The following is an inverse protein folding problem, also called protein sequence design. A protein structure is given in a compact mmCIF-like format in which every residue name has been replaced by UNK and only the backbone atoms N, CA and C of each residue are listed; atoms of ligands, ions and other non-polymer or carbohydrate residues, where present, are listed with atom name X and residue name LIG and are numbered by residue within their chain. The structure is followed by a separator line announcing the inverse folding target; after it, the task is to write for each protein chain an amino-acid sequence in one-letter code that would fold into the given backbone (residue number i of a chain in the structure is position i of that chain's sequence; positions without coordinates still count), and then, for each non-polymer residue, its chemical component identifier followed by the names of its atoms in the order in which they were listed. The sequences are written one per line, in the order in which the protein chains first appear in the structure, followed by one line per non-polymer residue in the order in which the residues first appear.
data_IF_910281091662
#
_entry.id   IF_910281091662
#
_cell.length_a   1.000
_cell.length_b   1.000
_cell.length_c   1.000
_cell.angle_alpha   90.00
_cell.angle_beta   90.00
_cell.angle_gamma   90.00
#
_symmetry.space_group_name_H-M   'P 1'
#
loop_
_entity.id
_entity.type
_entity.pdbx_description
1 polymer ?
#
# COMPACT_ATOMS: atom_id res chain seq x y z
N UNK A 1 -19.72 9.29 -11.13
CA UNK A 1 -18.40 10.28 -10.79
C UNK A 1 -17.66 9.73 -12.66
N UNK A 2 -17.16 10.94 -13.35
CA UNK A 2 -16.82 10.89 -14.43
C UNK A 2 -15.38 9.94 -14.37
N UNK A 3 -14.90 9.03 -15.00
CA UNK A 3 -13.50 8.32 -14.68
C UNK A 3 -12.33 9.11 -14.70
N UNK A 4 -11.96 10.30 -15.57
CA UNK A 4 -11.23 11.22 -14.71
C UNK A 4 -11.26 11.95 -13.54
N UNK A 5 -12.21 11.98 -12.74
CA UNK A 5 -12.59 12.32 -11.30
C UNK A 5 -12.35 11.26 -10.66
N UNK A 6 -12.92 9.62 -11.14
CA UNK A 6 -12.48 8.48 -10.08
C UNK A 6 -10.31 8.45 -10.37
N UNK A 7 -9.70 8.71 -11.35
CA UNK A 7 -8.45 8.62 -11.40
C UNK A 7 -7.75 9.49 -10.06
N UNK A 8 -8.82 10.45 -10.43
CA UNK A 8 -8.21 11.85 -9.61
C UNK A 8 -8.04 11.18 -7.91
N UNK A 9 -8.92 10.63 -7.65
CA UNK A 9 -9.36 10.37 -6.40
C UNK A 9 -8.35 9.07 -5.84
N UNK A 10 -8.55 8.32 -6.72
CA UNK A 10 -7.78 6.64 -6.58
C UNK A 10 -6.01 7.23 -6.33
N UNK A 11 -5.73 8.39 -5.92
CA UNK A 11 -4.06 8.82 -6.22
C UNK A 11 -3.57 8.26 -4.14
N UNK A 12 -3.16 7.82 -4.04
CA UNK A 12 -2.32 7.06 -2.71
C UNK A 12 -0.82 8.56 -2.76
N UNK A 13 -0.80 9.01 -1.36
CA UNK A 13 0.19 9.42 -0.60
C UNK A 13 1.27 8.39 -0.13
N UNK A 14 2.25 7.69 -0.38
CA UNK A 14 2.94 6.36 0.60
C UNK A 14 3.94 7.44 1.23
N UNK A 15 4.67 6.89 1.98
CA UNK A 15 5.82 6.66 3.42
C UNK A 15 6.60 5.59 3.72
N UNK A 16 7.94 5.76 3.69
CA UNK A 16 8.27 4.76 4.02
C UNK A 16 9.43 5.57 5.90
N UNK A 17 9.70 4.68 6.42
CA UNK A 17 10.36 5.38 8.22
C UNK A 17 10.54 3.96 8.58
N UNK A 18 11.85 4.12 9.26
CA UNK A 18 11.96 3.57 10.32
C UNK A 18 11.34 3.56 11.25
N UNK A 19 10.73 2.26 12.26
CA UNK A 19 10.22 2.59 13.35
C UNK A 19 10.33 1.84 14.80
N UNK A 20 10.49 2.10 15.54
CA UNK A 20 10.33 0.61 16.54
C UNK A 20 9.46 -0.06 16.54
N UNK A 21 9.57 -1.06 17.26
CA UNK A 21 8.38 -2.20 17.27
C UNK A 21 7.25 -2.39 18.26
N UNK A 22 7.72 -1.00 19.47
CA UNK A 22 6.62 -0.31 20.39
C UNK A 22 5.60 1.05 19.92
N UNK A 23 6.12 1.38 18.88
CA UNK A 23 5.31 2.28 17.99
C UNK A 23 4.55 1.72 17.35
N UNK A 24 4.52 0.28 17.15
CA UNK A 24 3.41 -0.38 15.67
C UNK A 24 1.93 -0.61 17.17
N UNK A 25 0.99 -0.91 16.51
CA UNK A 25 -0.27 -1.78 16.81
C UNK A 25 -0.40 -2.83 15.80
N UNK A 26 -0.10 -4.09 16.35
CA UNK A 26 -0.29 -5.08 15.35
C UNK A 26 -2.01 -5.44 15.03
N UNK A 27 -2.12 -6.00 13.68
CA UNK A 27 -3.08 -5.67 13.25
C UNK A 27 -3.53 -7.15 12.49
N UNK A 28 -4.68 -7.70 12.89
CA UNK A 28 -4.77 -9.27 12.57
C UNK A 28 -5.04 -9.74 10.85
N UNK A 29 -4.63 -8.74 10.40
CA UNK A 29 -4.95 -8.57 8.36
C UNK A 29 -3.63 -8.64 8.30
N UNK A 30 -3.34 -9.72 7.03
CA UNK A 30 -1.83 -9.97 6.65
C UNK A 30 -2.46 -9.20 4.83
N UNK A 31 -0.74 -8.58 4.64
CA UNK A 31 -1.51 -8.43 3.15
C UNK A 31 -0.70 -9.75 2.57
N UNK A 32 -1.34 -9.74 1.13
CA UNK A 32 -1.11 -10.53 0.35
C UNK A 32 -0.02 -10.72 -0.70
N UNK A 33 1.01 -12.01 -0.90
CA UNK A 33 2.63 -12.08 -1.24
C UNK A 33 2.91 -11.16 -2.55
N UNK A 34 1.76 -11.25 -3.14
CA UNK A 34 1.65 -9.81 -3.83
C UNK A 34 2.31 -8.39 -3.88
N UNK A 35 1.69 -7.91 -2.87
CA UNK A 35 2.63 -6.73 -2.17
C UNK A 35 3.66 -6.53 -1.40
N UNK A 36 4.42 -7.27 -1.63
CA UNK A 36 5.86 -7.85 -0.62
C UNK A 36 6.67 -6.83 -0.35
N UNK A 37 6.68 -5.90 0.61
CA UNK A 37 7.24 -4.86 1.06
C UNK A 37 9.13 -5.12 1.25
N UNK A 38 9.79 -6.26 1.41
CA UNK A 38 10.96 -6.57 0.98
C UNK A 38 11.65 -6.39 -0.11
N UNK A 39 10.76 -6.95 -1.18
CA UNK A 39 11.11 -6.71 -2.89
C UNK A 39 11.14 -5.09 -3.25
N UNK A 40 10.27 -4.29 -2.69
CA UNK A 40 9.96 -3.37 -3.15
C UNK A 40 10.65 -1.78 -2.34
N UNK A 41 11.43 -2.02 -1.37
CA UNK A 41 11.75 -1.18 -0.84
C UNK A 41 13.35 -2.01 0.15
N UNK A 42 14.37 -1.43 -0.81
CA UNK A 42 16.34 -1.98 -0.23
C UNK A 42 16.22 -1.39 0.93
N UNK A 43 17.40 -1.76 2.13
CA UNK A 43 17.85 -0.92 3.10
C UNK A 43 18.75 0.24 2.37
N UNK A 44 19.42 -0.16 1.07
CA UNK A 44 20.16 0.80 0.18
C UNK A 44 19.98 2.18 -0.06
N UNK A 45 18.58 1.40 -1.13
CA UNK A 45 17.96 2.97 -1.13
C UNK A 45 17.12 4.06 0.15
N UNK A 46 17.05 3.36 0.98
CA UNK A 46 16.28 3.97 2.89
C UNK A 46 17.88 5.21 2.84
N UNK A 47 18.92 4.42 3.00
CA UNK A 47 20.15 5.65 3.31
C UNK A 47 20.24 7.28 2.34
N UNK A 48 20.37 6.77 1.22
CA UNK A 48 20.12 8.27 0.41
C UNK A 48 18.38 8.93 0.03
N UNK A 49 18.55 10.30 0.31
CA UNK A 49 17.46 11.09 0.30
C UNK A 49 16.93 10.70 -1.03
N UNK A 50 17.34 10.60 -2.32
CA UNK A 50 16.84 10.55 -3.77
C UNK A 50 16.51 9.06 -4.11
N UNK A 51 16.77 7.99 -2.93
CA UNK A 51 16.34 6.40 -3.06
C UNK A 51 14.77 6.57 -2.44
N UNK A 52 14.82 7.45 -1.34
CA UNK A 52 14.08 7.14 -1.11
C UNK A 52 12.89 8.00 -1.51
N UNK A 53 12.64 8.85 -2.36
CA UNK A 53 11.52 9.33 -3.30
C UNK A 53 11.37 8.39 -4.49
N UNK A 54 12.32 7.58 -4.95
CA UNK A 54 12.21 6.78 -6.06
C UNK A 54 11.38 5.56 -5.14
N UNK A 55 12.06 4.83 -4.06
CA UNK A 55 11.28 4.45 -4.13
C UNK A 55 9.58 4.14 -3.27
N UNK A 56 9.40 5.88 -2.91
CA UNK A 56 7.65 6.72 -2.65
C UNK A 56 7.41 6.09 -4.03
N UNK A 57 7.64 6.91 -4.85
CA UNK A 57 7.07 6.62 -6.50
C UNK A 57 6.74 5.26 -6.58
N UNK A 58 7.87 4.46 -6.84
CA UNK A 58 7.22 2.86 -6.81
C UNK A 58 6.18 2.11 -6.01
N UNK A 59 6.59 2.51 -4.79
CA UNK A 59 5.37 2.17 -4.18
C UNK A 59 3.92 2.56 -4.24
N UNK A 60 3.61 3.91 -4.61
CA UNK A 60 2.88 4.75 -4.67
C UNK A 60 2.16 3.73 -6.52
N UNK A 61 2.72 3.83 -6.72
CA UNK A 61 2.07 3.10 -8.79
C UNK A 61 1.50 1.72 -8.10
N UNK A 62 2.45 0.94 -7.56
CA UNK A 62 1.75 -0.39 -6.97
C UNK A 62 0.47 -0.25 -6.21
N UNK A 63 0.63 0.79 -5.29
CA UNK A 63 -0.62 0.64 -4.43
C UNK A 63 -2.15 1.27 -5.20
N UNK A 64 -1.56 2.09 -6.24
CA UNK A 64 -2.76 2.22 -6.65
C UNK A 64 -3.45 1.42 -7.79
N UNK A 65 -2.35 0.70 -8.40
CA UNK A 65 -2.62 -0.39 -9.19
C UNK A 65 -3.70 -1.54 -8.81
N UNK A 66 -3.29 -2.17 -6.90
CA UNK A 66 -4.11 -2.63 -6.20
C UNK A 66 -5.21 -2.35 -6.00
N UNK A 67 -5.48 -0.98 -5.24
CA UNK A 67 -6.39 -0.71 -5.28
C UNK A 67 -7.48 -0.74 -5.86
N UNK A 68 -7.02 -0.15 -7.45
CA UNK A 68 -8.28 -0.07 -8.68
C UNK A 68 -8.79 -1.62 -8.92
N UNK A 69 -7.45 -2.60 -8.79
CA UNK A 69 -8.17 -3.91 -9.08
C UNK A 69 -7.91 -4.86 -7.66
N UNK A 70 -8.50 -4.99 -7.01
CA UNK A 70 -8.69 -5.50 -5.45
C UNK A 70 -8.25 -6.96 -6.26
N UNK A 71 -7.38 -7.90 -5.80
CA UNK A 71 -7.76 -9.32 -5.71
C UNK A 71 -8.60 -9.67 -4.79
N UNK A 72 -9.74 -10.88 -6.08
CA UNK A 72 -10.43 -11.57 -5.54
C UNK A 72 -10.01 -12.58 -4.83
N UNK A 73 -10.83 -12.94 -3.68
CA UNK A 73 -10.08 -14.54 -2.82
C UNK A 73 -10.67 -15.59 -4.02
N UNK A 74 -9.71 -16.39 -3.67
CA UNK A 74 -10.16 -18.27 -4.28
C UNK A 74 -10.91 -18.97 -4.50
N UNK A 75 -11.73 -17.83 -3.26
CA UNK A 75 -13.19 -18.84 -2.47
C UNK A 75 -14.62 -18.05 -2.59
N UNK A 76 -14.23 -16.78 -3.80
CA UNK A 76 -15.61 -16.05 -3.33
C UNK A 76 -15.32 -14.80 -4.09
N UNK A 77 -16.62 -14.20 -4.82
CA UNK A 77 -16.37 -12.85 -5.80
C UNK A 77 -16.23 -11.90 -5.04
N UNK A 78 -15.81 -11.84 -3.59
CA UNK A 78 -15.54 -10.57 -3.18
C UNK A 78 -13.73 -10.27 -2.96
N UNK A 79 -13.87 -8.76 -2.45
CA UNK A 79 -12.13 -8.07 -2.45
C UNK A 79 -12.03 -8.89 -1.16
N UNK A 80 -10.60 -9.06 -1.57
CA UNK A 80 -9.77 -9.21 -0.17
C UNK A 80 -9.86 -8.59 1.11
N UNK A 81 -10.34 -9.03 1.94
CA UNK A 81 -10.70 -8.45 3.50
C UNK A 81 -9.48 -7.30 4.09
N UNK A 82 -8.01 -7.68 3.90
CA UNK A 82 -7.08 -7.11 4.33
C UNK A 82 -6.71 -5.71 3.43
N UNK A 83 -7.30 -6.11 1.98
CA UNK A 83 -6.87 -4.98 1.30
C UNK A 83 -7.87 -3.99 1.48
N UNK A 84 -8.95 -4.08 1.16
CA UNK A 84 -9.96 -3.24 2.35
C UNK A 84 -9.67 -2.56 3.21
N UNK A 85 -9.15 -3.54 4.49
CA UNK A 85 -8.76 -2.55 5.61
C UNK A 85 -7.59 -1.14 5.09
N UNK A 86 -7.30 -2.13 4.97
CA UNK A 86 -6.05 -1.31 4.47
C UNK A 86 -6.47 0.34 3.47
N UNK A 87 -7.26 -0.06 2.38
CA UNK A 87 -7.88 1.24 1.74
C UNK A 87 -9.08 2.14 3.01
N UNK A 88 -9.02 1.76 3.81
CA UNK A 88 -10.07 2.64 4.50
C UNK A 88 -9.17 3.49 5.70
N UNK A 89 -9.43 4.84 5.44
CA UNK A 89 -9.07 5.55 6.06
C UNK A 89 -9.62 5.28 8.19
N UNK A 90 -8.70 5.15 8.93
CA UNK A 90 -8.97 5.26 10.12
C UNK A 90 -9.18 6.31 10.83
N UNK A 91 -10.27 6.40 11.63
CA UNK A 91 -11.07 7.49 11.66
C UNK A 91 -10.75 6.92 13.78
N UNK A 92 -10.04 8.33 14.21
CA UNK A 92 -10.00 7.98 15.70
C UNK A 92 -11.41 8.90 16.54
#
# INVERSE_FOLDING_TARGET
MSMKKQDKRSRVKTFVKYVNFNHLIATRYTLPHDIDGKSLVSDEQMQTVDGRKQAKLGFSKLMKEKFQKPSLEKSGNKPSKDLVFLRRKLRF
#
